data_IF_703053193192
#
_entry.id   IF_703053193192
#
_cell.length_a   1.000
_cell.length_b   1.000
_cell.length_c   1.000
_cell.angle_alpha   90.00
_cell.angle_beta   90.00
_cell.angle_gamma   90.00
#
_symmetry.space_group_name_H-M   'P 1'
#
loop_
_entity.id
_entity.type
_entity.pdbx_description
1 polymer ?
#
# COMPACT_ATOMS: atom_id res chain seq x y z
N UNK A 1 13.48 -21.17 14.49
CA UNK A 1 12.26 -20.62 14.02
C UNK A 1 11.74 -19.82 13.92
N UNK A 2 11.60 -18.41 14.17
CA UNK A 2 10.47 -17.37 14.74
C UNK A 2 10.07 -17.03 13.47
N UNK A 3 8.68 -17.54 13.53
CA UNK A 3 7.73 -16.64 12.74
C UNK A 3 7.53 -15.58 12.71
N UNK A 4 8.07 -14.69 12.28
CA UNK A 4 8.10 -13.24 12.37
C UNK A 4 6.74 -12.83 11.36
N UNK A 5 5.02 -12.48 11.69
CA UNK A 5 4.31 -12.04 11.52
C UNK A 5 4.97 -11.06 10.98
N UNK A 6 5.12 -10.48 9.73
CA UNK A 6 5.78 -8.92 9.22
C UNK A 6 4.47 -8.40 8.43
N UNK A 7 3.92 -7.79 8.76
CA UNK A 7 2.72 -7.04 8.27
C UNK A 7 3.30 -5.48 7.66
N UNK A 8 3.92 -4.97 6.36
CA UNK A 8 3.81 -4.32 6.10
C UNK A 8 2.38 -4.04 5.54
N UNK A 9 1.73 -2.53 5.39
CA UNK A 9 0.66 -1.70 4.73
C UNK A 9 0.30 -2.71 3.28
N UNK A 10 -0.46 -3.51 3.99
CA UNK A 10 -1.94 -4.01 3.46
C UNK A 10 -2.41 -3.37 2.44
N UNK A 11 -2.05 -3.42 1.26
CA UNK A 11 -2.65 -2.40 -0.14
C UNK A 11 -3.72 -3.56 -0.75
N UNK A 12 -4.70 -3.86 -0.11
CA UNK A 12 -5.58 -4.85 -0.44
C UNK A 12 -6.07 -4.50 -1.74
N UNK A 13 -6.23 -5.75 -2.65
CA UNK A 13 -6.85 -5.36 -3.88
C UNK A 13 -7.96 -5.83 -4.22
N UNK A 14 -8.12 -5.30 -5.36
CA UNK A 14 -10.21 -5.43 -5.84
C UNK A 14 -9.56 -6.93 -6.80
N UNK A 15 -9.74 -8.07 -6.60
CA UNK A 15 -10.18 -8.85 -7.28
C UNK A 15 -11.70 -9.34 -7.97
N UNK A 16 -11.41 -8.79 -9.57
CA UNK A 16 -12.72 -8.70 -9.58
C UNK A 16 -12.91 -9.74 -10.80
N UNK A 17 -13.97 -11.29 -10.28
CA UNK A 17 -14.04 -12.66 -11.16
C UNK A 17 -15.49 -12.18 -11.95
N UNK A 18 -15.53 -12.55 -13.23
CA UNK A 18 -16.58 -12.33 -14.12
C UNK A 18 -17.26 -13.82 -14.10
N UNK A 19 -18.75 -13.38 -14.55
CA UNK A 19 -19.94 -13.85 -14.39
C UNK A 19 -19.70 -15.07 -15.05
N UNK A 20 -20.20 -16.54 -14.75
CA UNK A 20 -20.72 -17.68 -15.25
C UNK A 20 -22.31 -17.59 -14.76
N UNK A 21 -23.51 -17.49 -15.64
CA UNK A 21 -25.07 -17.83 -15.97
C UNK A 21 -24.55 -19.24 -15.48
N UNK A 22 -25.71 -19.33 -14.46
CA UNK A 22 -26.13 -20.92 -14.78
C UNK A 22 -27.84 -20.65 -13.96
N UNK A 23 -28.50 -20.57 -14.52
CA UNK A 23 -30.61 -20.79 -14.03
C UNK A 23 -30.48 -21.93 -13.34
N UNK A 24 -31.18 -21.18 -12.33
CA UNK A 24 -32.77 -22.04 -11.87
C UNK A 24 -33.22 -21.67 -11.26
N UNK A 25 -34.57 -21.21 -11.92
CA UNK A 25 -36.12 -21.26 -11.04
C UNK A 25 -36.26 -22.30 -9.56
N UNK A 26 -36.68 -21.83 -8.70
CA UNK A 26 -37.32 -22.82 -7.30
C UNK A 26 -38.57 -21.60 -6.74
N UNK A 27 -39.28 -21.58 -6.78
CA UNK A 27 -40.46 -20.84 -6.00
C UNK A 27 -40.98 -21.79 -4.83
N UNK A 28 -40.92 -21.31 -3.34
CA UNK A 28 -41.83 -21.19 -2.34
C UNK A 28 -41.25 -20.43 -1.37
N UNK A 29 -42.34 -19.91 -0.80
CA UNK A 29 -43.04 -19.26 0.48
C UNK A 29 -42.08 -20.15 1.59
N UNK A 30 -41.41 -19.86 3.07
CA UNK A 30 -41.84 -20.25 3.65
C UNK A 30 -41.34 -19.12 5.44
N UNK A 31 -42.77 -18.59 5.72
CA UNK A 31 -42.48 -17.82 7.46
C UNK A 31 -41.04 -17.73 8.03
N UNK A 32 -41.04 -16.32 7.92
CA UNK A 32 -40.08 -15.60 8.97
C UNK A 32 -40.40 -16.32 10.28
N UNK A 33 -39.39 -16.77 10.66
CA UNK A 33 -38.48 -16.89 12.15
C UNK A 33 -37.52 -16.54 12.87
N UNK A 34 -37.49 -15.31 13.75
CA UNK A 34 -36.74 -14.26 14.26
C UNK A 34 -35.32 -15.71 14.32
N UNK A 35 -34.08 -15.30 13.85
CA UNK A 35 -32.51 -16.21 14.39
C UNK A 35 -32.46 -15.58 15.21
N UNK A 36 -32.82 -16.65 16.15
CA UNK A 36 -32.41 -16.73 17.83
C UNK A 36 -30.72 -15.94 17.39
N UNK A 37 -30.52 -14.84 18.16
CA UNK A 37 -29.01 -14.43 18.74
C UNK A 37 -28.33 -15.86 19.39
N UNK A 38 -27.45 -16.18 18.28
CA UNK A 38 -26.28 -17.04 18.83
C UNK A 38 -25.88 -16.69 19.70
N UNK A 39 -25.98 -17.59 21.44
CA UNK A 39 -24.49 -16.93 22.16
C UNK A 39 -23.73 -17.19 21.84
N UNK A 40 -22.84 -16.40 21.15
CA UNK A 40 -21.38 -16.20 20.66
C UNK A 40 -21.01 -15.50 22.65
N UNK A 41 -20.07 -16.52 23.38
CA UNK A 41 -19.16 -16.14 24.32
C UNK A 41 -18.74 -14.75 24.22
N UNK A 42 -19.23 -13.76 25.37
CA UNK A 42 -18.91 -12.14 25.46
C UNK A 42 -17.33 -12.15 25.38
N UNK A 43 -17.10 -11.33 24.06
CA UNK A 43 -15.73 -10.82 23.92
C UNK A 43 -15.66 -10.04 25.50
N UNK A 44 -14.87 -9.95 25.94
CA UNK A 44 -14.21 -9.26 27.56
C UNK A 44 -14.05 -7.69 26.99
N UNK A 45 -13.74 -7.59 25.42
CA UNK A 45 -13.72 -6.58 24.89
C UNK A 45 -14.55 -5.61 24.59
N UNK A 46 -14.28 -3.62 24.34
CA UNK A 46 -14.60 -3.10 23.64
C UNK A 46 -15.92 -3.34 22.63
N UNK A 47 -16.80 -3.46 22.53
CA UNK A 47 -17.48 -4.27 21.26
C UNK A 47 -17.42 -3.23 19.98
N UNK A 48 -16.95 -3.67 19.33
CA UNK A 48 -16.69 -3.12 17.50
C UNK A 48 -17.75 -2.96 17.09
N UNK A 49 -18.54 -1.89 16.38
CA UNK A 49 -19.47 -1.71 15.46
C UNK A 49 -18.97 -0.71 14.28
N UNK A 50 -20.01 -0.24 13.55
CA UNK A 50 -19.46 0.29 12.25
C UNK A 50 -19.14 1.70 13.17
N UNK A 51 -19.28 2.63 14.18
CA UNK A 51 -18.88 3.84 14.59
C UNK A 51 -17.39 3.50 14.83
N UNK A 52 -16.81 2.83 15.43
CA UNK A 52 -15.36 2.89 16.38
C UNK A 52 -15.01 1.62 15.06
N UNK A 53 -15.60 0.80 13.97
CA UNK A 53 -14.55 0.46 13.04
C UNK A 53 -13.31 0.76 13.16
N UNK A 54 -13.46 2.17 12.64
CA UNK A 54 -12.25 2.63 12.05
C UNK A 54 -10.99 2.98 12.97
N UNK A 55 -11.46 3.32 13.97
CA UNK A 55 -10.46 3.45 15.16
C UNK A 55 -9.92 2.31 15.90
N UNK A 56 -10.35 1.10 15.87
CA UNK A 56 -9.93 -0.25 16.23
C UNK A 56 -9.76 -1.04 15.15
N UNK A 57 -9.93 -0.68 13.98
CA UNK A 57 -8.72 -1.19 12.88
C UNK A 57 -7.45 -1.15 12.97
N UNK A 58 -7.55 0.79 13.20
CA UNK A 58 -6.35 1.65 13.04
C UNK A 58 -5.16 1.27 14.61
N UNK A 59 -6.15 1.06 15.22
CA UNK A 59 -5.24 0.39 16.56
C UNK A 59 -4.78 -0.66 16.81
N UNK A 60 -5.19 -1.32 15.94
CA UNK A 60 -4.30 -2.64 15.96
C UNK A 60 -3.44 -2.86 14.88
N UNK A 61 -3.49 -2.12 13.91
CA UNK A 61 -2.14 -1.51 13.13
C UNK A 61 -0.84 -0.93 13.91
N UNK A 62 -1.32 0.04 14.86
CA UNK A 62 -0.42 0.95 15.59
C UNK A 62 -0.08 0.12 16.81
N UNK A 63 -0.60 -1.04 17.09
CA UNK A 63 0.11 -1.53 18.59
C UNK A 63 1.07 -3.02 17.60
N UNK A 64 0.60 -3.40 16.17
CA UNK A 64 1.48 -4.25 15.69
C UNK A 64 3.07 -3.47 15.38
N UNK A 65 3.02 -1.96 14.57
CA UNK A 65 3.85 -1.51 14.54
C UNK A 65 5.12 -1.35 15.94
N UNK A 66 4.12 -0.43 16.90
CA UNK A 66 4.77 -0.53 18.24
C UNK A 66 5.44 -1.68 18.62
N UNK A 67 4.66 -2.86 18.38
CA UNK A 67 5.24 -3.95 18.68
C UNK A 67 6.94 -4.82 17.84
N UNK A 68 6.69 -4.20 16.71
CA UNK A 68 7.62 -4.48 15.36
C UNK A 68 8.90 -3.63 16.06
N UNK A 69 8.44 -2.75 16.33
CA UNK A 69 9.32 -1.33 16.74
C UNK A 69 10.14 -1.47 18.58
N UNK A 70 9.34 -2.56 18.90
CA UNK A 70 9.86 -2.61 20.36
C UNK A 70 9.76 -1.53 21.59
N UNK A 71 8.96 -0.81 21.19
CA UNK A 71 7.89 0.26 21.91
C UNK A 71 7.34 1.49 21.08
N UNK A 72 6.97 2.27 21.66
CA UNK A 72 6.57 3.69 20.87
C UNK A 72 7.86 4.50 20.99
N UNK A 73 7.64 5.56 20.12
CA UNK A 73 8.87 6.44 19.73
C UNK A 73 9.68 5.74 19.15
N UNK A 74 9.89 4.45 18.78
CA UNK A 74 11.17 3.56 18.11
C UNK A 74 10.92 3.50 16.68
N UNK A 75 11.64 3.80 15.74
CA UNK A 75 11.80 3.32 14.36
C UNK A 75 12.06 1.17 14.29
N UNK A 76 10.92 1.36 13.53
CA UNK A 76 10.75 0.06 13.32
C UNK A 76 11.35 0.81 11.31
N UNK A 77 13.07 0.08 11.03
CA UNK A 77 13.09 0.31 9.75
C UNK A 77 13.16 -1.34 8.75
N UNK A 78 12.68 -1.08 8.07
CA UNK A 78 12.74 -2.50 6.66
C UNK A 78 14.14 -2.39 6.24
N UNK A 79 15.19 -3.01 6.43
CA UNK A 79 16.85 -2.84 5.91
C UNK A 79 16.82 -3.64 4.70
N UNK A 80 15.53 -4.39 4.28
CA UNK A 80 16.24 -5.45 3.11
C UNK A 80 14.45 -5.01 1.86
N UNK A 81 14.85 -5.43 1.14
CA UNK A 81 13.39 -5.43 0.00
C UNK A 81 12.39 -6.78 0.32
N UNK A 82 11.23 -6.27 0.07
CA UNK A 82 10.33 -7.76 0.38
C UNK A 82 11.16 -9.28 -0.41
N UNK A 83 11.72 -10.21 0.51
CA UNK A 83 12.27 -11.47 0.33
C UNK A 83 10.96 -11.85 -1.21
N UNK A 84 11.88 -12.59 -1.86
CA UNK A 84 10.72 -12.83 -3.28
C UNK A 84 10.00 -14.60 -2.78
N UNK A 85 11.35 -14.95 -2.03
CA UNK A 85 10.65 -16.55 -1.14
C UNK A 85 9.77 -16.27 0.31
N UNK A 86 9.49 -15.19 0.49
CA UNK A 86 8.81 -14.98 1.61
C UNK A 86 8.39 -13.62 1.84
N UNK A 87 6.70 -13.59 0.83
CA UNK A 87 6.28 -12.73 0.75
C UNK A 87 4.85 -12.35 1.43
N UNK A 88 5.01 -11.64 2.42
CA UNK A 88 3.98 -11.49 3.36
C UNK A 88 3.02 -10.67 3.06
N UNK A 89 3.06 -10.00 1.87
CA UNK A 89 2.27 -8.93 1.24
C UNK A 89 1.60 -9.22 -0.07
N UNK A 90 0.44 -9.38 -0.41
CA UNK A 90 0.46 -8.98 -2.06
C UNK A 90 0.51 -7.88 -2.43
N UNK A 91 0.45 -8.09 -4.08
CA UNK A 91 1.48 -6.64 -4.74
C UNK A 91 2.40 -5.73 -4.14
N UNK A 92 3.12 -6.68 -3.24
CA UNK A 92 4.35 -6.01 -2.20
C UNK A 92 5.16 -5.15 -3.40
N UNK A 93 5.49 -3.83 -2.67
CA UNK A 93 6.46 -2.80 -3.42
C UNK A 93 7.72 -3.13 -3.14
N UNK A 94 8.75 -2.96 -4.21
CA UNK A 94 9.88 -3.33 -4.08
C UNK A 94 10.98 -2.04 -4.81
N UNK A 95 10.04 -1.06 -4.96
CA UNK A 95 10.92 0.48 -5.41
C UNK A 95 11.20 1.32 -4.05
N UNK A 96 11.00 0.67 -3.03
CA UNK A 96 11.18 1.80 -1.56
C UNK A 96 11.40 0.79 -0.36
N UNK A 97 12.45 1.10 0.30
CA UNK A 97 12.59 0.77 1.67
C UNK A 97 11.65 1.69 2.62
N UNK A 98 10.94 0.90 3.60
CA UNK A 98 10.14 1.20 4.68
C UNK A 98 10.83 1.51 5.93
N UNK A 99 9.91 2.90 6.46
CA UNK A 99 10.05 2.33 8.46
C UNK A 99 9.19 3.40 8.39
N UNK A 100 8.67 2.98 9.60
CA UNK A 100 7.28 2.97 10.51
C UNK A 100 7.87 3.64 12.19
N UNK A 101 6.98 4.29 12.90
CA UNK A 101 7.21 4.96 13.95
C UNK A 101 5.91 5.10 14.21
N UNK A 102 5.46 5.20 15.49
CA UNK A 102 4.14 5.58 16.67
C UNK A 102 4.41 6.27 17.55
N UNK A 103 3.69 7.53 17.46
CA UNK A 103 3.91 8.71 18.43
C UNK A 103 2.33 8.96 19.70
N UNK A 104 2.97 9.27 20.93
CA UNK A 104 2.02 9.69 21.94
C UNK A 104 1.84 11.37 21.85
N UNK A 105 1.21 12.29 21.37
CA UNK A 105 0.84 13.33 21.17
C UNK A 105 0.42 13.98 22.64
N UNK A 106 -0.37 13.17 23.35
CA UNK A 106 -0.72 13.50 24.77
C UNK A 106 0.74 13.79 25.82
N UNK A 107 1.74 12.52 25.57
CA UNK A 107 2.75 12.96 26.30
C UNK A 107 3.63 14.87 25.74
N UNK A 108 4.21 14.45 24.61
CA UNK A 108 4.69 15.75 23.78
C UNK A 108 4.58 15.78 22.50
N UNK A 109 4.30 17.28 21.80
CA UNK A 109 4.47 17.19 20.70
C UNK A 109 5.66 16.55 19.91
N UNK A 110 5.70 16.22 18.78
CA UNK A 110 6.66 15.73 17.92
C UNK A 110 7.03 16.45 17.13
N UNK A 111 8.80 16.57 16.62
CA UNK A 111 9.22 17.44 15.42
C UNK A 111 9.99 15.95 14.67
N UNK A 112 9.88 15.74 13.65
CA UNK A 112 10.74 14.66 12.83
C UNK A 112 11.15 15.62 11.91
N UNK A 113 12.48 15.09 11.34
CA UNK A 113 13.55 15.96 10.20
C UNK A 113 13.63 14.72 9.69
N UNK A 114 13.00 15.04 8.19
CA UNK A 114 13.61 14.39 7.07
C UNK A 114 15.03 14.74 6.57
N UNK A 115 15.67 13.86 6.64
CA UNK A 115 17.01 14.25 5.95
C UNK A 115 17.17 14.78 4.58
N UNK A 116 18.13 15.30 3.78
CA UNK A 116 18.44 15.39 2.05
C UNK A 116 18.50 14.26 1.51
N UNK A 117 17.41 13.37 0.81
CA UNK A 117 17.89 12.90 -0.13
C UNK A 117 18.38 12.93 -1.47
N UNK A 118 18.69 14.34 -1.53
CA UNK A 118 18.76 14.54 -2.77
C UNK A 118 17.79 14.73 -4.09
N UNK A 119 18.04 14.35 -5.18
CA UNK A 119 17.33 13.97 -5.87
C UNK A 119 15.78 12.51 -6.03
N UNK A 120 16.76 11.51 -4.88
CA UNK A 120 15.98 10.49 -4.70
C UNK A 120 14.15 10.58 -3.76
N UNK A 121 13.47 9.88 -4.39
CA UNK A 121 12.23 10.16 -3.84
C UNK A 121 12.61 9.19 -2.26
N UNK A 122 11.21 10.72 -1.56
CA UNK A 122 11.96 9.98 0.11
C UNK A 122 10.51 10.98 0.99
N UNK A 123 9.72 10.10 1.00
CA UNK A 123 8.26 10.76 2.22
C UNK A 123 7.85 10.20 3.46
N UNK A 124 7.55 11.33 4.34
CA UNK A 124 6.52 10.50 5.02
C UNK A 124 5.31 10.59 5.18
N UNK A 125 4.25 9.63 5.55
CA UNK A 125 2.82 9.59 5.33
C UNK A 125 2.70 9.79 6.77
N UNK A 126 1.97 10.50 7.54
CA UNK A 126 1.14 10.74 8.54
C UNK A 126 0.08 10.27 8.31
N UNK A 127 -0.39 9.11 9.31
CA UNK A 127 -1.73 8.23 9.60
C UNK A 127 -2.01 8.64 11.17
N UNK A 128 -2.92 9.48 11.27
CA UNK A 128 -3.90 9.47 12.91
C UNK A 128 -4.43 8.18 12.79
N UNK A 129 -5.10 8.62 13.64
CA UNK A 129 -6.60 6.91 14.90
C UNK A 129 -7.32 7.14 13.83
N UNK A 130 -7.96 8.19 13.02
CA UNK A 130 -9.09 8.23 12.51
C UNK A 130 -8.16 7.41 10.90
N UNK A 131 -7.57 6.93 10.75
CA UNK A 131 -6.86 6.91 9.42
C UNK A 131 -6.97 7.84 8.57
N UNK A 132 -7.20 9.09 8.54
CA UNK A 132 -6.80 10.29 7.84
C UNK A 132 -5.82 10.56 7.72
N UNK A 133 -4.83 10.79 6.36
CA UNK A 133 -3.56 10.35 5.64
C UNK A 133 -2.89 11.67 5.60
N UNK A 134 -1.97 11.93 5.47
CA UNK A 134 -1.00 13.72 5.05
C UNK A 134 0.38 13.37 4.92
N UNK A 135 0.67 13.25 3.45
CA UNK A 135 1.93 13.24 3.04
C UNK A 135 3.17 14.47 3.20
N UNK A 136 4.03 14.26 3.55
CA UNK A 136 5.22 15.25 4.06
C UNK A 136 6.69 14.55 3.06
N UNK A 137 7.64 15.69 2.33
CA UNK A 137 8.68 15.14 1.55
C UNK A 137 9.61 15.74 2.04
N UNK A 138 10.50 15.05 1.83
CA UNK A 138 12.21 15.40 1.91
C UNK A 138 12.55 16.01 1.30
N UNK A 139 13.39 17.25 1.59
CA UNK A 139 14.14 17.32 2.79
C UNK A 139 12.97 18.33 3.76
N UNK A 140 13.13 18.37 5.09
CA UNK A 140 12.44 19.26 5.48
C UNK A 140 11.88 18.89 7.07
N UNK A 141 11.83 19.61 8.33
CA UNK A 141 11.45 19.55 9.59
C UNK A 141 9.42 19.75 9.33
N UNK A 142 9.27 18.56 10.46
CA UNK A 142 7.50 19.14 10.20
C UNK A 142 7.28 18.77 11.95
N UNK A 143 6.43 19.52 12.31
CA UNK A 143 5.97 19.46 14.02
C UNK A 143 4.43 19.11 14.23
N UNK A 144 3.78 18.09 14.62
CA UNK A 144 3.05 17.55 15.29
C UNK A 144 2.89 17.86 16.43
N UNK A 145 1.14 17.83 16.56
CA UNK A 145 0.32 18.03 18.08
C UNK A 145 -0.92 17.77 18.00
N UNK A 146 -1.13 17.22 19.14
CA UNK A 146 -3.01 16.41 19.25
C UNK A 146 -3.62 17.80 18.97
N UNK A 147 -3.94 19.29 19.21
CA UNK A 147 -4.88 20.26 18.86
C UNK A 147 -4.72 20.36 17.33
N UNK A 148 -3.37 19.82 16.14
CA UNK A 148 -3.12 19.92 14.61
C UNK A 148 -3.66 18.84 14.25
N UNK A 149 -3.48 17.79 14.89
CA UNK A 149 -3.94 16.38 14.21
C UNK A 149 -5.56 15.63 14.58
N UNK A 150 -5.72 16.08 15.91
CA UNK A 150 -7.14 15.90 16.52
C UNK A 150 -6.92 14.62 17.35
N UNK A 151 -5.89 13.40 17.52
CA UNK A 151 -5.70 12.25 17.60
C UNK A 151 -4.60 11.99 18.84
N UNK A 152 -4.84 11.53 19.57
CA UNK A 152 -3.58 11.20 20.81
C UNK A 152 -2.71 10.25 19.96
N UNK A 153 -2.74 9.56 19.29
CA UNK A 153 -1.36 8.56 17.97
C UNK A 153 -1.61 8.84 17.07
N UNK A 154 -0.32 8.82 16.65
CA UNK A 154 0.20 9.33 14.62
C UNK A 154 1.09 7.88 14.89
N UNK A 155 1.19 7.44 14.09
CA UNK A 155 1.90 6.79 13.15
C UNK A 155 2.39 7.78 11.38
N UNK A 156 4.12 7.72 11.76
CA UNK A 156 4.51 7.88 10.20
C UNK A 156 5.12 6.82 9.61
N UNK A 157 4.29 6.62 8.38
CA UNK A 157 5.12 5.29 7.66
C UNK A 157 5.56 6.32 6.09
N UNK A 158 7.31 5.78 6.19
CA UNK A 158 8.47 6.80 5.65
C UNK A 158 8.56 5.95 4.66
N UNK A 159 8.78 6.28 3.16
CA UNK A 159 9.37 5.82 1.84
C UNK A 159 10.44 5.91 1.86
N UNK A 160 11.33 5.83 1.01
CA UNK A 160 12.21 5.96 0.36
C UNK A 160 12.78 4.90 -0.57
N UNK A 161 13.03 5.88 -2.20
CA UNK A 161 13.36 5.21 -2.80
C UNK A 161 14.53 4.38 -2.88
N UNK A 162 14.92 3.16 -3.42
CA UNK A 162 15.57 2.16 -3.67
C UNK A 162 16.37 2.02 -4.96
N UNK A 163 17.52 1.83 -5.78
CA UNK A 163 17.60 0.69 -6.76
C UNK A 163 17.46 -0.33 -6.08
N UNK A 164 16.74 -1.43 -6.57
CA UNK A 164 16.96 -2.97 -6.43
C UNK A 164 17.75 -3.34 -7.06
N UNK A 165 18.84 -2.99 -8.33
CA UNK A 165 19.65 -3.40 -8.96
C UNK A 165 20.93 -2.87 -8.57
N UNK A 166 21.38 -2.30 -7.47
CA UNK A 166 22.37 -2.02 -7.08
C UNK A 166 22.29 -1.99 -5.53
N UNK A 167 23.00 -3.26 -5.16
CA UNK A 167 23.15 -3.11 -3.63
C UNK A 167 23.98 -1.83 -2.53
N UNK A 168 24.88 -1.62 -3.43
CA UNK A 168 25.26 -0.39 -2.95
C UNK A 168 24.28 0.85 -2.58
N UNK A 169 23.29 0.48 -3.29
CA UNK A 169 22.29 1.54 -3.23
C UNK A 169 21.65 1.47 -2.04
N UNK A 170 21.27 0.32 -1.40
CA UNK A 170 20.66 0.09 -0.45
C UNK A 170 21.49 0.32 1.02
N UNK A 171 22.44 0.34 1.04
CA UNK A 171 23.57 0.94 1.77
C UNK A 171 23.00 2.33 1.95
N UNK A 172 22.58 3.13 0.90
CA UNK A 172 22.91 4.63 1.21
C UNK A 172 21.50 4.83 1.28
N UNK A 173 20.40 3.79 1.34
CA UNK A 173 19.02 3.93 1.87
C UNK A 173 18.83 3.67 3.28
N UNK A 174 19.68 2.90 3.88
CA UNK A 174 19.88 2.64 4.94
C UNK A 174 20.67 4.16 5.94
N UNK A 175 21.52 4.47 5.34
CA UNK A 175 22.20 5.56 5.90
C UNK A 175 20.97 6.88 6.03
N UNK A 176 20.24 6.93 4.90
CA UNK A 176 18.76 8.13 5.22
C UNK A 176 17.96 7.73 6.04
N UNK A 177 17.55 6.56 6.54
CA UNK A 177 16.69 5.97 7.39
C UNK A 177 17.16 6.26 8.73
N UNK A 178 18.47 6.07 9.19
CA UNK A 178 19.36 5.82 10.29
C UNK A 178 19.98 8.30 10.38
N UNK A 179 19.54 8.44 9.83
CA UNK A 179 19.77 10.40 9.51
C UNK A 179 18.27 10.63 10.01
N UNK A 180 17.10 10.15 10.26
CA UNK A 180 15.98 10.50 10.09
C UNK A 180 15.93 11.22 11.53
N UNK A 181 15.35 12.15 12.08
CA UNK A 181 15.95 12.97 13.62
C UNK A 181 14.31 12.92 14.28
N UNK A 182 14.35 12.65 15.39
CA UNK A 182 13.29 12.69 16.08
C UNK A 182 13.24 13.75 17.51
N UNK A 183 12.56 14.50 17.52
CA UNK A 183 12.50 15.71 18.68
C UNK A 183 11.10 15.59 19.13
N UNK A 184 11.02 14.59 20.64
CA UNK A 184 9.93 14.41 21.76
C UNK A 184 10.25 14.75 22.72
N UNK A 185 10.01 15.47 23.27
CA UNK A 185 10.40 15.60 25.18
C UNK A 185 10.26 14.19 25.94
N UNK A 186 8.54 13.83 25.56
CA UNK A 186 8.38 12.25 26.44
C UNK A 186 7.44 11.76 25.27
N UNK A 187 8.12 10.65 25.51
CA UNK A 187 7.79 9.33 24.60
C UNK A 187 6.40 8.93 24.64
N UNK A 188 5.82 9.28 25.56
CA UNK A 188 4.44 8.28 26.17
C UNK A 188 4.52 6.77 26.43
N UNK A 189 3.05 6.55 27.11
CA UNK A 189 2.80 4.93 26.43
C UNK A 189 2.09 5.23 25.50
N UNK A 190 2.19 3.52 24.73
CA UNK A 190 1.00 2.64 23.96
C UNK A 190 -0.27 2.21 24.46
N UNK A 191 -1.45 2.56 24.50
CA UNK A 191 -2.51 2.15 25.69
C UNK A 191 -4.11 2.59 24.52
N UNK A 192 -4.00 1.68 24.22
CA UNK A 192 -5.92 1.54 23.34
C UNK A 192 -6.76 -0.04 24.20
N UNK A 193 -7.70 0.34 23.86
CA UNK A 193 -8.64 -0.26 24.40
C UNK A 193 -8.83 -1.73 24.16
N UNK A 194 -9.50 -2.85 24.57
CA UNK A 194 -8.74 -4.17 24.38
C UNK A 194 -9.95 -4.33 23.73
N UNK A 195 -10.14 -3.97 22.08
CA UNK A 195 -11.30 -4.31 20.94
C UNK A 195 -11.74 -5.32 21.36
N UNK A 196 -12.96 -5.68 20.69
CA UNK A 196 -13.53 -6.85 20.14
C UNK A 196 -12.91 -7.66 18.71
N UNK A 197 -11.87 -8.25 18.86
CA UNK A 197 -11.15 -8.62 17.64
C UNK A 197 -12.13 -9.40 16.89
N UNK A 198 -12.95 -10.34 16.71
CA UNK A 198 -13.81 -11.02 16.47
C UNK A 198 -14.82 -10.09 15.54
N UNK A 199 -15.65 -9.47 16.35
CA UNK A 199 -16.44 -7.96 15.91
C UNK A 199 -15.65 -7.41 14.95
N UNK A 200 -14.01 -6.91 15.38
CA UNK A 200 -13.30 -6.37 13.95
C UNK A 200 -13.48 -7.07 13.02
N UNK A 201 -12.84 -8.03 13.22
CA UNK A 201 -12.76 -9.04 12.11
C UNK A 201 -13.89 -8.99 11.19
N UNK A 202 -14.82 -9.02 11.57
CA UNK A 202 -16.48 -9.32 10.83
C UNK A 202 -16.73 -8.38 10.50
N UNK A 203 -16.64 -7.16 10.40
CA UNK A 203 -16.58 -5.82 9.47
C UNK A 203 -16.15 -5.67 8.89
N UNK A 204 -14.65 -6.09 9.18
CA UNK A 204 -13.47 -5.95 7.96
C UNK A 204 -13.98 -6.72 7.04
N UNK A 205 -14.38 -8.10 7.35
CA UNK A 205 -14.75 -9.04 6.04
C UNK A 205 -16.39 -8.45 5.04
N UNK A 206 -16.87 -8.10 5.89
CA UNK A 206 -18.07 -7.79 5.25
C UNK A 206 -17.44 -6.37 4.69
N UNK A 207 -16.39 -5.28 4.77
CA UNK A 207 -16.44 -4.20 4.18
C UNK A 207 -15.52 -4.80 2.88
N UNK A 208 -14.90 -5.85 2.96
CA UNK A 208 -14.04 -6.35 1.81
C UNK A 208 -14.92 -6.89 1.15
N UNK A 209 -16.33 -7.39 1.05
CA UNK A 209 -17.03 -8.17 0.21
C UNK A 209 -17.79 -6.56 -0.23
N UNK A 210 -18.17 -5.49 0.61
CA UNK A 210 -18.36 -4.28 -0.05
C UNK A 210 -17.74 -3.72 -1.00
N UNK A 211 -16.40 -3.38 -0.86
CA UNK A 211 -15.16 -2.96 -1.41
C UNK A 211 -15.29 -3.40 -3.05
N UNK A 212 -15.81 -5.42 -3.71
CA UNK A 212 -15.94 -5.47 -4.39
C UNK A 212 -16.73 -5.09 -5.48
N UNK A 213 -17.71 -4.22 -4.98
CA UNK A 213 -19.13 -3.10 -5.80
C UNK A 213 -18.70 -2.27 -6.37
N UNK A 214 -17.27 -1.39 -5.90
CA UNK A 214 -16.45 -0.33 -5.82
C UNK A 214 -15.69 -0.36 -7.02
N UNK A 215 -15.72 0.67 -8.49
CA UNK A 215 -14.88 0.79 -9.68
C UNK A 215 -13.54 1.11 -9.27
N UNK A 216 -13.28 1.82 -8.27
CA UNK A 216 -11.89 2.22 -7.61
C UNK A 216 -11.85 2.82 -6.37
N UNK A 217 -10.67 3.41 -5.82
CA UNK A 217 -10.02 3.59 -4.82
C UNK A 217 -10.12 5.07 -4.25
N UNK A 218 -11.15 5.61 -5.31
CA UNK A 218 -11.17 7.38 -5.01
C UNK A 218 -12.06 7.37 -3.91
N UNK A 219 -11.51 8.89 -3.22
CA UNK A 219 -11.53 9.18 -1.62
C UNK A 219 -11.84 8.34 -0.61
N UNK A 220 -10.77 7.35 -0.76
CA UNK A 220 -10.56 6.09 0.70
C UNK A 220 -9.58 6.60 1.09
N UNK A 221 -8.44 7.69 0.89
CA UNK A 221 -7.71 7.95 1.65
C UNK A 221 -6.61 9.55 1.69
N UNK A 222 -6.88 10.40 2.50
CA UNK A 222 -6.90 11.72 2.45
C UNK A 222 -6.98 12.16 3.77
N UNK A 223 -7.22 13.41 3.51
CA UNK A 223 -7.13 14.27 4.85
C UNK A 223 -8.69 14.26 4.95
N UNK A 224 -9.35 14.74 6.04
CA UNK A 224 -10.53 14.15 6.73
C UNK A 224 -11.86 15.03 5.53
N UNK A 225 -10.67 16.29 4.91
CA UNK A 225 -12.09 17.17 3.81
C UNK A 225 -11.46 16.49 1.97
N UNK A 226 -10.71 16.00 2.35
CA UNK A 226 -10.51 15.00 1.04
C UNK A 226 -11.20 13.47 0.70
N UNK A 227 -12.06 13.01 1.39
CA UNK A 227 -12.22 11.33 1.36
C UNK A 227 -13.87 11.87 1.90
N UNK A 228 -14.20 10.60 1.12
CA UNK A 228 -15.87 10.20 1.57
C UNK A 228 -15.82 9.62 2.56
N UNK A 229 -17.07 9.55 3.35
CA UNK A 229 -16.73 9.21 4.74
C UNK A 229 -17.41 7.21 4.52
N UNK A 230 -17.94 7.21 3.38
CA UNK A 230 -18.12 5.44 3.06
C UNK A 230 -16.79 5.05 2.60
N UNK A 231 -16.58 5.67 1.63
CA UNK A 231 -15.08 5.59 0.81
C UNK A 231 -14.17 5.48 1.98
N UNK A 232 -13.63 6.18 2.57
CA UNK A 232 -12.44 6.25 3.51
C UNK A 232 -13.43 4.85 4.81
N UNK A 233 -14.39 4.44 5.31
CA UNK A 233 -14.72 3.39 5.76
C UNK A 233 -14.29 1.89 5.01
N UNK A 234 -14.54 1.79 3.58
CA UNK A 234 -14.49 0.87 2.85
C UNK A 234 -12.71 0.48 2.56
N UNK A 235 -11.94 1.81 2.30
CA UNK A 235 -10.95 1.85 2.53
C UNK A 235 -9.99 1.66 3.62
N UNK A 236 -10.17 1.63 4.62
CA UNK A 236 -9.81 1.41 6.10
C UNK A 236 -9.84 -0.52 6.23
N UNK A 237 -10.55 -0.63 5.81
CA UNK A 237 -10.62 -2.38 5.82
C UNK A 237 -9.77 -2.72 4.83
N UNK A 238 -9.81 -2.45 3.63
CA UNK A 238 -9.10 -2.70 2.27
C UNK A 238 -7.75 -2.35 2.09
N UNK A 239 -7.02 -1.29 2.70
CA UNK A 239 -6.19 -0.67 1.89
C UNK A 239 -5.58 0.17 3.29
N UNK A 240 -5.72 -0.15 4.53
CA UNK A 240 -4.84 0.69 5.14
C UNK A 240 -3.54 0.96 5.03
N UNK A 241 -3.28 2.49 5.39
CA UNK A 241 -2.51 3.15 5.14
C UNK A 241 -1.74 3.18 3.80
N UNK A 242 -3.36 3.45 2.81
CA UNK A 242 -3.17 3.78 1.37
C UNK A 242 -3.15 4.96 1.31
N UNK A 243 -2.08 5.70 0.41
CA UNK A 243 -1.67 7.14 0.10
C UNK A 243 -2.97 8.01 -0.31
N UNK A 244 -2.59 8.65 0.07
CA UNK A 244 -3.75 9.89 -0.62
C UNK A 244 -3.21 10.21 -2.43
N UNK A 245 -4.54 10.08 -3.36
CA UNK A 245 -4.05 9.78 -5.15
C UNK A 245 -3.16 10.46 -5.22
N UNK A 246 -3.24 11.92 -4.55
CA UNK A 246 -2.13 12.79 -5.61
C UNK A 246 -0.46 12.27 -4.93
N UNK A 247 -0.12 11.80 -3.77
CA UNK A 247 0.87 11.48 -3.38
C UNK A 247 1.32 10.12 -4.20
N UNK A 248 0.43 8.61 -4.29
CA UNK A 248 0.15 7.93 -5.14
C UNK A 248 -0.86 7.41 -5.71
N UNK A 249 -0.84 7.39 -7.08
CA UNK A 249 -1.99 6.27 -7.82
C UNK A 249 -1.50 4.99 -8.15
N UNK A 250 -2.37 4.29 -8.41
CA UNK A 250 -2.16 2.85 -8.74
C UNK A 250 -3.04 2.43 -9.89
N UNK A 251 -2.46 1.82 -11.13
CA UNK A 251 -2.96 1.45 -12.51
C UNK A 251 -2.93 -0.14 -11.65
N UNK A 252 -4.15 -1.11 -11.66
CA UNK A 252 -4.09 -2.38 -12.12
C UNK A 252 -4.28 -2.80 -13.51
N UNK A 253 -3.80 -3.53 -13.93
CA UNK A 253 -3.55 -4.25 -15.82
C UNK A 253 -4.23 -5.74 -15.97
N UNK A 254 -4.81 -6.43 -16.14
CA UNK A 254 -4.74 -7.56 -16.39
C UNK A 254 -4.58 -8.05 -18.00
N UNK A 255 -3.58 -8.47 -18.73
CA UNK A 255 -3.40 -8.40 -19.86
C UNK A 255 -4.79 -9.31 -20.50
N UNK A 256 -5.00 -9.30 -21.92
CA UNK A 256 -6.46 -9.87 -22.34
C UNK A 256 -5.88 -11.24 -22.92
N UNK A 257 -4.96 -11.64 -23.74
CA UNK A 257 -3.91 -12.77 -23.74
C UNK A 257 -3.45 -13.02 -22.68
N UNK A 258 -3.72 -14.23 -20.95
CA UNK A 258 -2.75 -14.12 -20.11
C UNK A 258 -2.16 -15.59 -20.07
N UNK A 259 -2.09 -15.89 -21.13
CA UNK A 259 -2.23 -17.80 -21.30
C UNK A 259 0.01 -17.10 -20.65
N UNK A 260 0.54 -16.56 -20.23
CA UNK A 260 2.18 -16.48 -19.66
C UNK A 260 3.15 -16.54 -20.82
N UNK A 261 2.90 -16.90 -22.07
CA UNK A 261 3.25 -17.15 -23.41
C UNK A 261 3.52 -16.04 -24.39
N UNK A 262 1.95 -15.15 -24.48
CA UNK A 262 2.03 -13.80 -25.27
C UNK A 262 2.92 -13.07 -24.77
N UNK A 263 4.02 -12.43 -25.83
CA UNK A 263 4.56 -11.65 -25.65
C UNK A 263 3.70 -10.09 -25.63
N UNK A 264 4.30 -9.31 -23.93
CA UNK A 264 3.37 -7.67 -24.29
C UNK A 264 4.85 -6.46 -24.64
N UNK A 265 4.31 -5.65 -25.39
CA UNK A 265 5.12 -4.37 -25.25
C UNK A 265 4.34 -2.87 -24.68
N UNK A 266 5.02 -2.64 -23.45
CA UNK A 266 4.67 -1.29 -23.08
C UNK A 266 5.55 -0.23 -23.49
N UNK A 267 5.11 0.94 -24.51
CA UNK A 267 6.40 2.03 -24.77
C UNK A 267 5.58 3.48 -23.52
N UNK A 268 6.33 3.53 -23.12
CA UNK A 268 5.65 4.92 -22.33
C UNK A 268 6.74 5.97 -22.41
N UNK A 269 6.23 7.40 -22.05
CA UNK A 269 7.41 8.48 -22.40
C UNK A 269 6.71 9.81 -21.84
N UNK A 270 7.47 10.67 -20.94
CA UNK A 270 6.74 11.81 -20.14
C UNK A 270 5.61 11.40 -19.79
N UNK A 271 6.26 10.92 -18.46
CA UNK A 271 5.24 10.80 -17.58
C UNK A 271 5.05 11.89 -16.83
N UNK A 272 3.82 12.50 -16.44
CA UNK A 272 3.69 13.43 -15.42
C UNK A 272 3.90 13.68 -13.87
N UNK A 273 4.86 12.80 -13.73
CA UNK A 273 5.20 12.29 -12.23
C UNK A 273 6.12 13.46 -11.56
N UNK A 274 5.97 13.49 -10.11
CA UNK A 274 7.47 14.55 -9.46
C UNK A 274 8.22 13.74 -8.69
N UNK A 275 7.66 12.46 -8.46
CA UNK A 275 8.50 11.69 -8.11
C UNK A 275 9.24 10.61 -8.82
N UNK A 276 7.82 9.42 -8.94
CA UNK A 276 8.68 8.59 -9.92
C UNK A 276 7.63 7.59 -10.46
N UNK A 277 7.66 6.71 -11.42
CA UNK A 277 6.99 6.19 -12.21
C UNK A 277 7.46 4.28 -11.99
N UNK A 278 6.41 3.67 -11.56
CA UNK A 278 7.12 1.93 -11.81
C UNK A 278 6.10 1.25 -12.39
N UNK A 279 6.28 0.12 -12.63
CA UNK A 279 5.83 -1.13 -13.24
C UNK A 279 5.88 -2.18 -12.88
N UNK A 280 5.16 -3.23 -11.81
CA UNK A 280 5.84 -4.44 -11.40
C UNK A 280 4.75 -5.41 -11.90
N UNK A 281 5.50 -6.33 -12.19
CA UNK A 281 4.71 -7.86 -12.62
C UNK A 281 4.26 -8.73 -11.64
N UNK A 282 3.36 -9.38 -11.51
CA UNK A 282 2.73 -10.72 -10.47
C UNK A 282 1.99 -11.40 -10.59
N UNK A 283 2.36 -12.76 -10.13
CA UNK A 283 1.52 -13.80 -10.56
C UNK A 283 -0.09 -13.94 -10.27
N UNK A 284 -0.88 -14.85 -10.60
CA UNK A 284 -2.28 -15.06 -10.56
C UNK A 284 -2.88 -14.77 -8.89
N UNK A 285 -2.04 -15.20 -8.09
CA UNK A 285 -1.84 -15.07 -6.22
C UNK A 285 -1.66 -13.60 -5.83
N UNK A 286 -0.87 -12.75 -6.97
CA UNK A 286 -0.54 -11.76 -6.01
C UNK A 286 0.97 -11.20 -5.89
N UNK A 287 1.68 -11.96 -6.02
CA UNK A 287 2.99 -12.34 -5.41
C UNK A 287 3.79 -12.15 -6.59
N UNK A 288 5.44 -11.49 -6.54
CA UNK A 288 6.22 -12.02 -7.51
C UNK A 288 6.49 -13.31 -7.51
N UNK A 289 6.75 -14.12 -8.83
CA UNK A 289 7.37 -14.92 -9.50
C UNK A 289 8.80 -15.10 -9.43
N UNK A 290 9.47 -15.84 -8.49
CA UNK A 290 10.91 -16.22 -8.84
C UNK A 290 11.42 -16.37 -10.46
N UNK A 291 12.16 -15.86 -10.51
CA UNK A 291 12.82 -16.14 -12.19
C UNK A 291 14.43 -15.99 -12.46
N UNK A 292 15.17 -16.69 -13.12
CA UNK A 292 16.02 -16.68 -13.50
C UNK A 292 16.54 -15.36 -13.84
N UNK A 293 16.42 -14.15 -14.36
CA UNK A 293 16.44 -13.01 -14.61
C UNK A 293 16.67 -11.82 -13.46
N UNK A 294 16.13 -12.37 -12.06
CA UNK A 294 15.89 -11.29 -11.07
C UNK A 294 15.36 -10.70 -11.27
N UNK A 295 14.10 -9.90 -12.16
CA UNK A 295 13.57 -8.95 -13.06
C UNK A 295 12.12 -9.35 -12.66
N UNK A 296 11.74 -8.46 -12.05
CA UNK A 296 10.64 -7.83 -10.96
C UNK A 296 9.66 -6.88 -11.52
N UNK A 297 10.36 -5.56 -11.89
CA UNK A 297 9.86 -4.65 -11.51
C UNK A 297 10.75 -3.30 -12.45
N UNK A 298 10.30 -2.70 -13.44
CA UNK A 298 11.00 -1.42 -14.13
C UNK A 298 10.41 0.09 -13.79
N UNK A 299 11.12 0.98 -13.54
CA UNK A 299 10.85 2.07 -12.81
C UNK A 299 11.73 3.10 -13.76
N UNK A 300 11.16 4.21 -13.87
CA UNK A 300 11.60 5.84 -14.51
C UNK A 300 13.01 5.95 -14.36
N UNK A 301 13.86 5.53 -13.00
CA UNK A 301 15.39 5.41 -12.55
C UNK A 301 15.81 4.39 -12.95
N UNK A 302 15.43 3.40 -13.22
CA UNK A 302 16.09 1.89 -13.22
C UNK A 302 16.32 1.69 -14.53
N UNK A 303 14.96 1.86 -15.61
CA UNK A 303 15.12 1.34 -16.57
C UNK A 303 15.78 1.95 -18.12
N UNK A 304 16.39 1.56 -18.65
CA UNK A 304 16.79 1.79 -19.97
C UNK A 304 16.19 2.06 -20.77
N UNK A 305 16.13 3.86 -20.99
CA UNK A 305 16.01 4.42 -22.21
C UNK A 305 16.57 4.48 -23.54
N UNK A 306 15.05 4.60 -23.76
CA UNK A 306 15.39 4.05 -25.88
C UNK A 306 16.06 5.53 -26.56
N UNK A 307 16.38 5.77 -26.97
CA UNK A 307 17.19 7.09 -28.19
C UNK A 307 16.18 7.81 -28.12
N UNK A 308 14.82 8.32 -28.29
CA UNK A 308 13.90 9.29 -28.57
C UNK A 308 13.30 9.54 -26.84
N UNK A 309 14.18 9.03 -25.61
CA UNK A 309 14.16 9.04 -24.32
C UNK A 309 12.84 8.33 -23.51
N UNK A 310 12.33 7.48 -24.86
CA UNK A 310 10.91 6.64 -24.36
C UNK A 310 11.10 5.80 -23.08
N UNK A 311 10.81 4.63 -22.48
CA UNK A 311 10.92 3.62 -22.27
C UNK A 311 10.06 2.32 -22.95
N UNK A 312 10.93 1.63 -23.49
CA UNK A 312 10.13 0.25 -23.56
C UNK A 312 10.09 -0.99 -22.92
N UNK A 313 9.51 -1.42 -21.97
CA UNK A 313 9.24 -2.62 -21.53
C UNK A 313 8.76 -3.68 -22.34
N UNK A 314 9.44 -5.01 -21.86
CA UNK A 314 8.24 -6.40 -22.69
C UNK A 314 8.65 -7.09 -21.25
N UNK A 315 6.99 -7.70 -21.92
CA UNK A 315 6.40 -8.89 -21.06
C UNK A 315 6.63 -10.33 -21.59
N UNK A 316 7.41 -11.38 -20.96
CA UNK A 316 7.42 -12.53 -21.30
C UNK A 316 8.85 -12.69 -22.63
N UNK A 317 8.83 -13.38 -23.00
CA UNK A 317 10.08 -14.23 -24.27
C UNK A 317 11.39 -13.59 -23.50
N UNK A 318 11.66 -13.46 -22.45
CA UNK A 318 12.94 -12.92 -22.36
C UNK A 318 14.26 -13.93 -21.85
N UNK A 319 14.92 -13.37 -22.57
CA UNK A 319 16.46 -14.11 -23.02
C UNK A 319 17.29 -14.09 -22.67
N UNK A 320 17.14 -13.07 -21.42
CA UNK A 320 18.45 -12.03 -21.07
C UNK A 320 19.04 -11.02 -22.12
N UNK A 321 18.35 -10.82 -23.34
CA UNK A 321 19.33 -9.83 -24.55
C UNK A 321 18.39 -8.93 -24.37
N UNK A 322 17.02 -8.47 -23.83
CA UNK A 322 16.39 -7.26 -24.01
C UNK A 322 16.52 -6.90 -22.14
N UNK A 323 16.51 -5.46 -22.76
CA UNK A 323 17.23 -5.02 -21.26
C UNK A 323 16.04 -4.46 -20.36
N UNK A 324 15.07 -4.05 -21.00
CA UNK A 324 13.77 -3.91 -20.08
C UNK A 324 12.27 -5.50 -20.03
N UNK A 325 12.91 -6.39 -19.89
CA UNK A 325 12.47 -7.55 -19.95
C UNK A 325 11.72 -8.29 -18.44
N UNK A 326 10.59 -7.97 -18.29
CA UNK A 326 10.03 -8.96 -17.45
C UNK A 326 9.47 -10.29 -17.50
N UNK A 327 9.72 -11.52 -16.98
CA UNK A 327 9.20 -13.15 -16.99
C UNK A 327 7.97 -12.78 -16.95
N UNK A 328 7.06 -13.76 -17.10
CA UNK A 328 5.75 -13.74 -16.86
C UNK A 328 5.39 -14.93 -16.88
N UNK A 329 3.94 -15.31 -16.01
CA UNK A 329 3.18 -16.49 -16.23
C UNK A 329 1.70 -16.81 -16.24
N UNK A 330 1.34 -17.78 -16.51
CA UNK A 330 -0.32 -17.39 -16.77
C UNK A 330 -1.12 -17.03 -15.30
N UNK A 331 -1.89 -16.10 -15.76
CA UNK A 331 -2.83 -15.52 -15.17
C UNK A 331 -2.03 -14.26 -14.51
N UNK A 332 -1.42 -13.56 -15.15
CA UNK A 332 -0.26 -12.23 -14.37
C UNK A 332 -0.95 -11.10 -14.53
N UNK A 333 -0.38 -10.46 -13.52
CA UNK A 333 -1.08 -8.81 -13.66
C UNK A 333 0.13 -8.08 -13.79
N UNK A 334 0.14 -6.96 -14.28
CA UNK A 334 1.27 -5.40 -13.80
C UNK A 334 0.49 -4.35 -13.03
N UNK A 335 1.03 -3.91 -11.98
CA UNK A 335 0.69 -3.04 -11.61
C UNK A 335 1.39 -1.81 -11.78
N UNK A 336 1.10 -0.28 -12.01
CA UNK A 336 1.63 1.10 -12.72
C UNK A 336 1.75 1.51 -11.50
N UNK A 337 2.40 2.18 -10.83
CA UNK A 337 2.27 3.15 -9.73
C UNK A 337 3.19 4.22 -9.90
N UNK A 338 2.21 5.49 -9.85
CA UNK A 338 2.71 7.36 -9.95
C UNK A 338 3.03 7.69 -8.80
N UNK A 339 3.72 7.80 -8.43
CA UNK A 339 4.25 8.85 -7.44
C UNK A 339 4.18 10.51 -7.55
N UNK A 340 3.89 11.30 -6.67
CA UNK A 340 2.91 12.47 -7.16
C UNK A 340 2.55 12.71 -8.30
N UNK A 341 1.40 12.24 -9.17
CA UNK A 341 0.79 12.46 -10.03
C UNK A 341 0.77 13.75 -10.44
N UNK A 342 1.03 14.25 -11.03
CA UNK A 342 0.36 15.83 -11.74
C UNK A 342 -1.24 15.52 -11.75
N UNK A 343 -1.61 16.99 -12.24
CA UNK A 343 -3.02 17.48 -12.07
C UNK A 343 -3.44 16.67 -13.44
N UNK A 344 -2.55 16.22 -14.48
CA UNK A 344 -3.18 15.97 -15.74
C UNK A 344 -3.45 14.22 -16.05
N UNK A 345 -3.14 13.26 -14.79
CA UNK A 345 -3.53 12.19 -14.28
C UNK A 345 -4.42 12.06 -13.45
N UNK A 346 -4.36 13.40 -12.56
CA UNK A 346 -5.58 13.50 -11.28
C UNK A 346 -6.59 13.27 -12.29
N UNK A 347 -6.81 14.25 -12.99
CA UNK A 347 -7.56 15.30 -13.80
C UNK A 347 -8.34 13.92 -15.35
N UNK A 348 -6.99 12.98 -15.29
CA UNK A 348 -7.71 11.80 -16.46
C UNK A 348 -7.36 12.48 -17.91
N UNK A 349 -6.64 14.36 -18.04
CA UNK A 349 -5.93 14.77 -19.20
C UNK A 349 -4.96 13.44 -19.76
N UNK A 350 -4.12 13.32 -19.16
CA UNK A 350 -3.15 12.40 -19.43
C UNK A 350 -3.22 10.39 -18.85
N UNK A 351 -3.32 9.74 -19.93
CA UNK A 351 -3.30 8.44 -19.48
C UNK A 351 -2.26 7.43 -19.60
N UNK A 352 -2.28 6.77 -18.87
CA UNK A 352 -0.48 5.75 -18.86
C UNK A 352 -1.36 4.73 -19.83
N UNK A 353 -0.06 4.77 -20.96
CA UNK A 353 -0.14 3.98 -22.01
C UNK A 353 -0.54 1.97 -21.42
N UNK A 354 -1.14 1.20 -22.16
CA UNK A 354 -1.60 0.06 -21.68
C UNK A 354 -0.14 -0.73 -22.38
N UNK A 355 0.02 -1.85 -22.00
CA UNK A 355 1.07 -2.90 -22.71
C UNK A 355 0.03 -3.80 -24.03
N UNK A 356 0.75 -3.59 -25.13
CA UNK A 356 0.32 -4.15 -26.20
C UNK A 356 0.62 -5.72 -26.31
N UNK A 357 -0.22 -6.58 -26.94
CA UNK A 357 0.15 -7.37 -27.22
C UNK A 357 1.47 -7.97 -28.56
N UNK A 358 2.47 -8.35 -28.84
CA UNK A 358 3.25 -8.16 -29.72
C UNK A 358 2.53 -9.30 -30.77
N UNK A 359 2.14 -8.73 -32.18
CA UNK A 359 1.70 -9.65 -33.46
C UNK A 359 2.77 -10.65 -33.54
#
# INVERSE_FOLDING_TARGET
MKNTFVLLFSIALFAGCNNQSTTNNATSNDSEKPHAADTSTASNGVLVNADNFVRAETDMYFAQSVKDAGGIAKFHHFRELMPIDNQSVIRANRDVLYSSIVFDLDAAPVTITLPDPGKRFMSAMLIDEDQYAQTYYAPGTFTFTKEKVGTRYIMLGIRTFVDPNDPKDIDKVIALQDAIKVDQKENGKFEVPDWDQAGRKRIHDSLVDVSKTLPDTKGMFGTKDQVDATRHLVGTATGWGGNPEKDATYLPVFPAKNDGNTVYKLKVKNVPVDGFWSVSVYNKEGYFQKNDLNSYSRNSLTAKKDADGSVTIQFGGCDGKVANCIPITPGWSYWVRLYRPRKEILDGKWKFPEAQAVK
#
